data_IF_780352219177
#
_entry.id   IF_780352219177
#
_cell.length_a   1.000
_cell.length_b   1.000
_cell.length_c   1.000
_cell.angle_alpha   90.00
_cell.angle_beta   90.00
_cell.angle_gamma   90.00
#
_symmetry.space_group_name_H-M   'P 1'
#
loop_
_entity.id
_entity.type
_entity.pdbx_description
1 polymer ?
#
# COMPACT_ATOMS: atom_id res chain seq x y z
N UNK A 1 34.12 -8.43 26.88
CA UNK A 1 32.51 -8.64 27.51
C UNK A 1 31.58 -8.94 26.47
N UNK A 2 31.40 -10.32 26.88
CA UNK A 2 30.22 -11.09 26.18
C UNK A 2 28.88 -10.87 26.45
N UNK A 3 28.55 -9.77 25.62
CA UNK A 3 27.36 -9.16 25.53
C UNK A 3 26.18 -10.14 25.46
N UNK A 4 25.89 -10.75 26.53
CA UNK A 4 24.44 -11.59 26.73
C UNK A 4 22.92 -11.68 26.05
N UNK A 5 23.02 -12.27 25.14
CA UNK A 5 22.02 -12.10 24.09
C UNK A 5 20.82 -11.83 24.82
N UNK A 6 20.11 -11.13 25.21
CA UNK A 6 18.84 -10.24 25.87
C UNK A 6 17.72 -11.57 25.78
N UNK A 7 17.26 -12.04 26.28
CA UNK A 7 16.29 -13.27 25.86
C UNK A 7 14.93 -12.48 25.69
N UNK A 8 14.39 -12.49 24.84
CA UNK A 8 13.56 -11.94 24.43
C UNK A 8 12.12 -11.90 24.77
N UNK A 9 11.41 -11.86 25.69
CA UNK A 9 10.04 -12.01 26.48
C UNK A 9 9.11 -13.22 25.41
N UNK A 10 8.78 -13.56 25.60
CA UNK A 10 7.87 -14.65 24.76
C UNK A 10 6.36 -13.67 24.64
N UNK A 11 6.14 -13.12 25.30
CA UNK A 11 4.87 -12.01 25.73
C UNK A 11 5.45 -10.77 24.30
N UNK A 12 6.45 -10.51 24.14
CA UNK A 12 6.77 -9.74 22.71
C UNK A 12 6.51 -10.54 21.66
N UNK A 13 6.67 -11.80 21.18
CA UNK A 13 6.28 -12.23 20.29
C UNK A 13 4.90 -13.24 19.89
N UNK A 14 4.21 -13.11 21.33
CA UNK A 14 2.49 -12.55 21.21
C UNK A 14 2.34 -11.61 20.17
N UNK A 15 2.78 -10.40 21.07
CA UNK A 15 2.17 -9.21 20.70
C UNK A 15 2.84 -8.97 19.18
N UNK A 16 4.05 -9.26 18.33
CA UNK A 16 4.04 -9.11 17.35
C UNK A 16 3.32 -9.93 16.27
N UNK A 17 2.58 -11.37 17.03
CA UNK A 17 1.83 -11.87 15.95
C UNK A 17 0.51 -11.13 16.28
N UNK A 18 0.11 -10.55 17.44
CA UNK A 18 -1.22 -10.23 17.30
C UNK A 18 -1.34 -8.65 16.19
N UNK A 19 -0.04 -8.00 16.58
CA UNK A 19 -0.04 -6.60 15.63
C UNK A 19 0.28 -7.07 14.29
N UNK A 20 0.81 -8.65 13.93
CA UNK A 20 0.99 -8.50 12.67
C UNK A 20 -0.25 -9.50 11.41
N UNK A 21 -1.06 -9.82 12.82
CA UNK A 21 -2.60 -10.08 12.54
C UNK A 21 -3.50 -9.26 11.89
N UNK A 22 -3.83 -8.27 13.21
CA UNK A 22 -4.08 -6.65 12.73
C UNK A 22 -4.04 -6.18 11.49
N UNK A 23 -2.85 -6.25 11.42
CA UNK A 23 -2.14 -5.83 9.59
C UNK A 23 -2.32 -6.69 8.83
N UNK A 24 -3.16 -7.55 8.93
CA UNK A 24 -2.92 -8.26 7.55
C UNK A 24 -4.61 -7.97 7.00
N UNK A 25 -5.46 -7.97 8.40
CA UNK A 25 -6.58 -7.59 8.53
C UNK A 25 -6.66 -6.19 7.75
N UNK A 26 -5.67 -5.74 8.10
CA UNK A 26 -5.80 -3.65 8.03
C UNK A 26 -5.82 -3.85 6.27
N UNK A 27 -4.69 -4.50 5.65
CA UNK A 27 -4.79 -5.05 4.16
C UNK A 27 -5.31 -5.37 3.56
N UNK A 28 -6.40 -6.64 3.86
CA UNK A 28 -7.55 -7.53 3.58
C UNK A 28 -8.55 -6.45 3.62
N UNK A 29 -9.43 -5.65 4.63
CA UNK A 29 -10.33 -4.52 4.49
C UNK A 29 -9.86 -3.38 3.39
N UNK A 30 -8.81 -3.05 3.35
CA UNK A 30 -8.34 -1.85 1.99
C UNK A 30 -8.63 -2.59 1.01
N UNK A 31 -8.05 -3.88 0.22
CA UNK A 31 -8.08 -4.24 -0.42
C UNK A 31 -9.49 -5.24 -1.08
N UNK A 32 -9.97 -5.63 0.06
CA UNK A 32 -10.89 -6.42 -0.58
C UNK A 32 -12.28 -5.95 -1.62
N UNK A 33 -12.41 -4.71 -0.93
CA UNK A 33 -13.20 -3.62 -2.07
C UNK A 33 -13.04 -3.39 -3.40
N UNK A 34 -11.82 -3.43 -3.70
CA UNK A 34 -11.41 -3.46 -5.13
C UNK A 34 -11.92 -4.92 -6.00
N UNK A 35 -11.62 -5.95 -5.24
CA UNK A 35 -11.88 -7.51 -5.61
C UNK A 35 -13.86 -7.05 -5.95
N UNK A 36 -14.13 -6.66 -5.01
CA UNK A 36 -15.57 -6.87 -5.10
C UNK A 36 -16.01 -5.49 -6.26
N UNK A 37 -15.35 -4.70 -6.67
CA UNK A 37 -16.05 -3.39 -7.61
C UNK A 37 -17.25 -3.94 -8.78
N UNK A 38 -16.64 -5.12 -9.02
CA UNK A 38 -17.42 -5.27 -10.27
C UNK A 38 -19.14 -5.55 -10.05
N UNK A 39 -19.12 -6.25 -8.61
CA UNK A 39 -20.55 -6.75 -7.93
C UNK A 39 -20.97 -5.53 -7.48
N UNK A 40 -20.59 -4.53 -7.10
CA UNK A 40 -21.16 -3.58 -6.24
C UNK A 40 -21.08 -2.28 -7.64
N UNK A 41 -20.72 -2.11 -8.83
CA UNK A 41 -20.54 -1.82 -9.91
C UNK A 41 -22.01 -2.28 -10.73
N UNK A 42 -22.00 -3.45 -10.66
CA UNK A 42 -23.42 -4.02 -11.24
C UNK A 42 -24.92 -3.95 -10.51
N UNK A 43 -24.56 -3.99 -9.04
CA UNK A 43 -25.71 -4.08 -8.30
C UNK A 43 -26.17 -2.16 -8.27
N UNK A 44 -25.21 -1.15 -7.88
CA UNK A 44 -25.29 0.20 -7.65
C UNK A 44 -25.20 1.09 -8.68
N UNK A 45 -24.97 0.40 -9.84
CA UNK A 45 -25.16 0.99 -11.03
C UNK A 45 -23.76 2.63 -11.34
N UNK A 46 -23.06 2.25 -10.52
CA UNK A 46 -22.03 3.12 -10.34
C UNK A 46 -20.91 3.41 -12.19
N UNK A 47 -20.62 4.76 -11.68
CA UNK A 47 -19.38 4.73 -13.04
C UNK A 47 -18.38 4.34 -12.10
N UNK A 48 -17.07 4.17 -13.59
CA UNK A 48 -15.96 4.20 -13.20
C UNK A 48 -15.45 5.05 -12.14
N UNK A 49 -15.45 6.57 -12.32
CA UNK A 49 -14.95 7.88 -11.22
C UNK A 49 -15.84 7.31 -10.25
N UNK A 50 -16.68 7.13 -9.99
CA UNK A 50 -17.18 7.01 -8.94
C UNK A 50 -16.81 5.58 -8.09
N UNK A 51 -16.52 4.39 -8.56
CA UNK A 51 -15.51 3.40 -8.02
C UNK A 51 -14.25 4.11 -7.65
N UNK A 52 -13.66 4.71 -8.36
CA UNK A 52 -12.15 5.59 -7.98
C UNK A 52 -12.62 5.98 -6.85
N UNK A 53 -13.35 7.03 -6.65
CA UNK A 53 -14.05 7.92 -5.24
C UNK A 53 -13.83 7.03 -4.31
N UNK A 54 -14.26 6.21 -4.11
CA UNK A 54 -14.88 4.78 -3.06
C UNK A 54 -13.72 4.26 -2.39
N UNK A 55 -13.09 4.05 -3.74
CA UNK A 55 -11.66 2.73 -3.28
C UNK A 55 -10.43 3.74 -2.77
N UNK A 56 -10.37 4.86 -3.16
CA UNK A 56 -9.23 5.35 -3.46
C UNK A 56 -9.19 6.97 -2.51
N UNK A 57 -10.08 7.72 -2.81
CA UNK A 57 -10.14 9.33 -2.36
C UNK A 57 -10.77 9.48 -1.21
N UNK A 58 -11.88 8.82 -1.02
CA UNK A 58 -12.50 8.54 0.62
C UNK A 58 -11.68 8.14 1.52
N UNK A 59 -10.93 6.84 1.30
CA UNK A 59 -9.89 6.33 2.51
C UNK A 59 -8.61 7.42 2.22
N UNK A 60 -8.23 7.68 1.72
CA UNK A 60 -6.37 8.57 1.27
C UNK A 60 -6.89 9.42 2.29
N UNK A 61 -7.47 10.69 1.48
CA UNK A 61 -7.35 11.87 2.27
C UNK A 61 -7.23 11.65 3.93
N UNK A 62 -8.87 10.77 4.27
CA UNK A 62 -8.41 10.93 5.59
C UNK A 62 -7.41 10.07 6.59
N UNK A 63 -6.54 8.91 5.71
CA UNK A 63 -5.93 8.12 6.76
C UNK A 63 -4.25 8.99 6.25
N UNK A 64 -4.36 10.02 5.58
CA UNK A 64 -3.34 10.75 5.27
C UNK A 64 -3.14 12.04 6.47
N UNK A 65 -4.62 12.64 6.38
CA UNK A 65 -4.78 13.61 6.98
C UNK A 65 -4.55 13.41 8.96
N UNK A 66 -5.12 12.28 9.22
CA UNK A 66 -5.36 12.27 10.39
C UNK A 66 -4.18 10.89 11.26
N UNK A 67 -3.38 10.71 9.91
CA UNK A 67 -2.02 9.84 10.39
C UNK A 67 -1.23 10.74 11.24
N UNK A 68 -1.03 11.90 11.01
CA UNK A 68 -0.74 12.92 11.45
C UNK A 68 -0.87 13.40 13.23
N UNK A 69 -1.84 13.81 13.19
CA UNK A 69 -2.38 13.84 14.88
C UNK A 69 -2.33 12.45 15.73
N UNK A 70 -2.68 11.02 15.19
CA UNK A 70 -2.70 9.95 15.71
C UNK A 70 -1.03 9.19 15.61
N UNK A 71 -0.11 10.04 15.05
CA UNK A 71 0.92 9.84 15.03
C UNK A 71 1.93 10.48 16.62
N UNK A 72 1.45 11.55 16.69
CA UNK A 72 1.44 12.20 17.69
C UNK A 72 0.64 12.14 19.29
N UNK A 73 -0.61 11.77 19.36
CA UNK A 73 -0.79 10.73 20.05
C UNK A 73 0.24 9.35 20.52
N UNK A 74 0.47 8.80 19.90
CA UNK A 74 1.06 7.34 19.92
C UNK A 74 2.45 7.90 20.38
N UNK A 75 3.20 8.72 19.76
CA UNK A 75 3.91 9.42 20.86
C UNK A 75 3.95 9.70 22.64
N UNK A 76 2.82 10.19 22.66
CA UNK A 76 2.67 10.45 24.03
C UNK A 76 1.29 9.82 24.95
N UNK A 77 0.47 9.10 24.59
CA UNK A 77 -0.86 8.33 24.97
C UNK A 77 -0.58 6.95 25.03
N UNK A 78 -1.23 6.14 25.43
CA UNK A 78 -0.93 4.53 25.13
C UNK A 78 -1.71 4.11 23.47
N UNK A 79 -0.28 3.60 22.83
CA UNK A 79 -0.41 3.27 21.65
C UNK A 79 -1.02 1.75 21.82
N UNK A 80 -1.11 0.41 22.65
CA UNK A 80 -2.24 -0.30 22.36
C UNK A 80 -3.95 0.00 22.51
N UNK A 81 -4.45 1.34 23.33
CA UNK A 81 -5.55 1.35 23.22
C UNK A 81 -6.36 2.05 21.61
N UNK A 82 -5.08 2.93 21.33
CA UNK A 82 -5.39 3.94 19.92
C UNK A 82 -5.45 2.95 18.65
N UNK A 83 -3.97 1.95 18.89
CA UNK A 83 -4.70 0.64 18.25
C UNK A 83 -5.76 0.24 18.57
N UNK A 84 -6.24 0.04 19.30
CA UNK A 84 -8.08 -1.11 19.78
C UNK A 84 -8.76 -0.30 19.71
N UNK A 85 -8.73 0.90 19.48
CA UNK A 85 -10.12 1.83 19.06
C UNK A 85 -10.08 1.80 17.66
N UNK A 86 -8.80 2.25 16.94
CA UNK A 86 -9.09 1.92 15.93
C UNK A 86 -9.04 0.60 14.50
N UNK A 87 -8.71 -0.35 15.47
CA UNK A 87 -9.26 -1.10 14.90
C UNK A 87 -10.44 -1.86 15.11
N UNK A 88 -11.31 -1.52 15.79
CA UNK A 88 -12.64 -1.25 16.12
C UNK A 88 -14.10 -0.74 15.48
N UNK A 89 -13.08 0.71 15.08
CA UNK A 89 -13.47 1.37 14.18
C UNK A 89 -13.41 1.02 12.71
N UNK A 90 -12.30 0.71 11.91
CA UNK A 90 -12.47 0.16 10.62
C UNK A 90 -13.39 -1.11 10.43
N UNK A 91 -13.01 -1.79 11.57
CA UNK A 91 -14.22 -2.89 11.13
C UNK A 91 -15.41 -2.81 11.53
N UNK A 92 -15.80 -2.27 12.46
CA UNK A 92 -17.50 -2.04 12.13
C UNK A 92 -17.96 -1.40 11.04
N UNK A 93 -16.80 -0.23 10.37
CA UNK A 93 -17.01 0.37 9.31
C UNK A 93 -17.28 -0.17 8.33
N UNK A 94 -16.22 -0.84 8.39
CA UNK A 94 -15.87 -2.72 6.84
C UNK A 94 -17.30 -3.02 6.74
N UNK A 95 -17.63 -3.54 7.94
CA UNK A 95 -18.78 -4.22 8.04
C UNK A 95 -20.08 -4.12 8.24
N UNK A 96 -20.43 -2.47 8.34
CA UNK A 96 -21.27 -1.81 7.84
C UNK A 96 -21.73 -1.28 6.84
N UNK A 97 -20.54 -1.52 5.61
CA UNK A 97 -20.73 -1.25 4.41
C UNK A 97 -21.57 -2.23 4.04
N UNK A 98 -21.81 -2.98 4.19
CA UNK A 98 -22.75 -4.12 3.75
C UNK A 98 -24.40 -3.52 3.92
N UNK A 99 -24.30 -3.04 4.63
CA UNK A 99 -25.86 -2.12 4.52
C UNK A 99 -26.08 -0.60 4.02
N UNK A 100 -25.19 -0.34 3.29
CA UNK A 100 -25.17 0.95 1.98
C UNK A 100 -26.11 0.79 1.22
N UNK A 101 -26.43 1.24 0.75
CA UNK A 101 -27.50 1.14 -0.35
C UNK A 101 -27.54 2.77 -1.19
N UNK A 102 -26.94 3.24 -1.13
CA UNK A 102 -26.51 4.21 -1.98
C UNK A 102 -24.67 4.99 -2.14
N UNK A 103 -24.54 6.26 -2.83
CA UNK A 103 -23.07 6.28 -2.95
C UNK A 103 -22.26 6.86 -1.43
N UNK A 104 -23.10 7.95 -1.17
CA UNK A 104 -22.73 8.50 0.12
C UNK A 104 -23.04 7.63 1.20
N UNK A 105 -23.41 6.84 1.35
CA UNK A 105 -23.40 6.01 2.86
C UNK A 105 -22.15 4.89 2.60
N UNK A 106 -22.01 4.31 1.30
CA UNK A 106 -20.48 3.76 1.31
C UNK A 106 -19.27 4.48 1.65
N UNK A 107 -19.52 5.58 1.07
CA UNK A 107 -18.58 6.64 1.00
C UNK A 107 -17.79 6.98 2.18
N UNK A 108 -19.30 7.11 2.55
CA UNK A 108 -18.92 7.44 4.77
C UNK A 108 -18.05 6.12 5.51
N UNK A 109 -19.12 5.09 5.33
CA UNK A 109 -18.07 3.82 5.76
C UNK A 109 -16.40 3.67 5.38
N UNK A 110 -16.10 4.12 3.80
CA UNK A 110 -15.05 3.98 3.40
C UNK A 110 -13.46 4.80 4.12
N UNK A 111 -14.77 6.07 4.34
CA UNK A 111 -13.79 7.47 4.91
C UNK A 111 -13.56 7.08 6.39
N UNK A 112 -14.46 6.36 6.96
CA UNK A 112 -14.46 5.63 8.52
C UNK A 112 -13.36 4.48 8.60
N UNK A 113 -13.47 3.64 7.70
CA UNK A 113 -12.13 2.84 7.38
C UNK A 113 -10.86 3.58 7.63
N UNK A 114 -10.26 4.40 6.96
CA UNK A 114 -9.46 5.74 6.77
C UNK A 114 -9.41 5.89 7.93
N UNK A 115 -9.77 6.43 8.33
CA UNK A 115 -10.22 6.79 9.72
C UNK A 115 -9.66 6.16 11.25
N UNK A 116 -9.99 4.97 11.23
CA UNK A 116 -9.64 4.09 12.11
C UNK A 116 -8.03 3.22 11.55
N UNK A 117 -7.81 3.17 10.21
CA UNK A 117 -6.62 2.76 9.83
C UNK A 117 -5.27 3.57 10.26
N UNK A 118 -5.89 4.77 10.23
CA UNK A 118 -4.60 5.63 10.07
C UNK A 118 -4.10 5.24 11.55
N UNK A 119 -4.57 5.05 12.76
CA UNK A 119 -3.87 4.83 13.91
C UNK A 119 -2.85 3.53 13.76
N UNK A 120 -2.82 2.81 13.15
CA UNK A 120 -1.84 1.25 13.15
C UNK A 120 -0.71 1.84 13.08
N UNK A 121 -0.38 2.20 11.93
CA UNK A 121 1.29 2.44 11.49
C UNK A 121 2.05 2.98 12.30
N UNK A 122 2.01 4.02 12.78
CA UNK A 122 2.79 4.74 14.04
C UNK A 122 2.85 4.08 15.37
N UNK A 123 1.44 3.46 15.55
CA UNK A 123 1.61 3.25 17.07
C UNK A 123 2.46 1.60 16.98
N UNK A 124 1.83 1.05 16.08
CA UNK A 124 2.19 -0.52 15.94
C UNK A 124 3.92 -0.52 15.51
N UNK A 125 4.45 0.22 14.94
CA UNK A 125 5.79 0.49 14.77
C UNK A 125 6.63 0.88 16.02
N UNK A 126 5.85 1.53 16.85
CA UNK A 126 6.35 2.43 17.68
C UNK A 126 6.54 1.67 19.14
N UNK A 127 5.88 0.14 19.19
CA UNK A 127 5.30 -1.12 20.53
C UNK A 127 6.41 -1.90 20.32
N UNK A 128 6.43 -2.43 18.32
CA UNK A 128 7.56 -3.47 18.25
C UNK A 128 9.02 -3.00 18.88
N UNK A 129 9.30 -1.34 18.48
CA UNK A 129 10.54 -1.08 18.40
C UNK A 129 10.63 -1.15 20.14
N UNK A 130 9.56 -0.91 20.98
CA UNK A 130 9.51 -1.42 22.49
C UNK A 130 10.01 -2.84 23.52
N UNK A 131 9.30 -3.52 22.40
CA UNK A 131 9.16 -4.94 22.96
C UNK A 131 10.33 -5.55 22.27
N UNK A 132 11.48 -5.41 21.54
CA UNK A 132 12.21 -5.65 20.96
C UNK A 132 13.75 -5.27 21.36
N UNK A 133 14.66 -5.33 21.28
CA UNK A 133 15.68 -5.27 21.24
C UNK A 133 16.64 -4.47 19.70
N UNK A 134 17.58 -3.60 20.04
CA UNK A 134 17.79 -2.89 18.79
C UNK A 134 18.30 -3.62 17.52
N UNK A 135 18.66 -4.81 18.04
CA UNK A 135 20.03 -5.66 17.07
C UNK A 135 18.69 -6.98 16.52
N UNK A 136 17.63 -6.82 16.96
CA UNK A 136 16.40 -7.77 16.29
C UNK A 136 15.60 -6.71 15.83
N UNK A 137 14.70 -5.41 15.79
CA UNK A 137 14.04 -4.51 15.47
C UNK A 137 13.85 -4.68 13.63
N UNK A 138 14.95 -4.68 12.97
CA UNK A 138 15.14 -5.08 11.42
C UNK A 138 14.27 -6.31 10.85
N UNK A 139 14.37 -7.40 11.65
CA UNK A 139 13.91 -8.71 11.68
C UNK A 139 12.38 -8.45 11.94
N UNK A 140 12.02 -7.80 13.06
CA UNK A 140 10.72 -7.84 13.52
C UNK A 140 9.93 -7.10 12.49
N UNK A 141 9.99 -5.56 12.31
CA UNK A 141 9.60 -4.80 11.78
C UNK A 141 9.57 -5.85 9.77
N UNK A 142 10.27 -6.33 9.23
CA UNK A 142 10.41 -7.02 8.36
C UNK A 142 9.07 -8.55 8.23
N UNK A 143 9.33 -8.85 9.41
CA UNK A 143 7.83 -10.23 9.67
C UNK A 143 6.31 -9.57 9.90
N UNK A 144 6.71 -7.95 10.35
CA UNK A 144 5.41 -6.92 10.53
C UNK A 144 5.01 -6.94 9.24
N UNK A 145 5.55 -6.19 8.03
CA UNK A 145 5.37 -5.67 6.77
C UNK A 145 4.60 -7.12 6.02
N UNK A 146 5.13 -8.42 6.15
CA UNK A 146 4.89 -9.13 5.47
C UNK A 146 3.08 -9.49 5.25
N UNK A 147 2.60 -8.83 6.68
CA UNK A 147 1.46 -8.33 6.78
C UNK A 147 0.63 -7.67 5.20
N UNK A 148 1.06 -6.44 4.61
CA UNK A 148 0.94 -5.89 3.23
C UNK A 148 0.15 -7.32 2.82
N UNK A 149 1.43 -8.28 1.78
CA UNK A 149 1.13 -8.88 0.64
C UNK A 149 0.10 -10.51 1.26
N UNK A 150 0.54 -10.54 3.00
CA UNK A 150 -0.40 -11.69 3.06
C UNK A 150 -1.81 -11.43 3.00
N UNK A 151 -2.25 -10.33 3.33
CA UNK A 151 -3.61 -9.12 3.30
C UNK A 151 -4.02 -8.69 2.46
N UNK A 152 -3.12 -8.40 1.38
CA UNK A 152 -3.18 -8.37 0.19
C UNK A 152 -4.17 -9.93 -0.96
N UNK A 153 -3.20 -10.57 -0.39
CA UNK A 153 -3.13 -11.92 -1.23
C UNK A 153 -4.81 -12.59 -0.29
N UNK A 154 -4.50 -12.49 0.69
CA UNK A 154 -6.16 -12.59 1.21
C UNK A 154 -7.57 -12.61 0.58
N UNK A 155 -7.17 -10.79 0.65
CA UNK A 155 -8.23 -10.48 0.11
C UNK A 155 -8.55 -10.62 -1.43
N UNK A 156 -7.68 -11.21 -1.82
CA UNK A 156 -8.32 -11.53 -3.23
C UNK A 156 -8.93 -12.61 -3.11
N UNK A 157 -7.91 -13.72 -2.44
CA UNK A 157 -8.57 -15.54 -2.65
C UNK A 157 -10.03 -15.07 -1.51
N UNK A 158 -10.33 -14.74 -0.48
CA UNK A 158 -11.28 -14.44 0.19
C UNK A 158 -12.38 -14.17 -0.28
N UNK A 159 -12.02 -12.45 -1.07
CA UNK A 159 -13.13 -11.68 -2.20
C UNK A 159 -13.70 -12.56 -2.54
N UNK A 160 -12.28 -13.01 -3.94
CA UNK A 160 -12.84 -14.18 -5.02
C UNK A 160 -13.87 -14.85 -4.31
N UNK A 161 -13.56 -15.65 -3.54
CA UNK A 161 -14.80 -16.97 -2.94
C UNK A 161 -16.12 -16.10 -2.47
N UNK A 162 -15.79 -15.17 -1.55
CA UNK A 162 -16.85 -14.72 -1.24
C UNK A 162 -18.31 -14.02 -1.69
N UNK A 163 -17.77 -13.66 -3.37
CA UNK A 163 -18.40 -12.63 -4.53
C UNK A 163 -19.35 -13.65 -4.55
N UNK A 164 -19.35 -14.74 -4.54
CA UNK A 164 -20.69 -16.34 -5.28
C UNK A 164 -22.13 -15.38 -3.70
N UNK A 165 -21.26 -14.95 -2.73
CA UNK A 165 -22.75 -14.85 -1.76
C UNK A 165 -22.95 -13.45 -2.10
N UNK A 166 -22.56 -12.61 -2.91
CA UNK A 166 -22.86 -10.90 -3.23
C UNK A 166 -21.80 -10.40 -1.71
N UNK A 167 -21.42 -8.82 -2.53
CA UNK A 167 -20.69 -7.90 -1.90
C UNK A 167 -20.99 -7.65 -0.18
N UNK A 168 -21.89 -7.82 -0.25
CA UNK A 168 -22.53 -7.19 1.36
C UNK A 168 -22.28 -8.38 2.23
N UNK A 169 -22.47 -9.57 2.07
CA UNK A 169 -21.49 -10.70 3.00
C UNK A 169 -20.27 -10.96 2.96
N UNK A 170 -19.93 -10.67 1.94
CA UNK A 170 -18.14 -10.38 2.13
C UNK A 170 -17.73 -9.29 3.22
N UNK A 171 -18.30 -7.98 2.84
CA UNK A 171 -17.92 -7.34 3.59
C UNK A 171 -18.37 -7.78 5.09
N UNK A 172 -19.51 -8.33 5.31
CA UNK A 172 -19.92 -8.64 7.05
C UNK A 172 -19.09 -9.43 7.53
N UNK A 173 -18.67 -10.54 6.80
CA UNK A 173 -17.86 -11.70 7.43
C UNK A 173 -16.18 -11.10 7.57
N UNK A 174 -16.34 -10.57 6.58
CA UNK A 174 -14.61 -10.21 6.89
C UNK A 174 -14.31 -8.96 7.90
N UNK A 175 -15.14 -7.82 7.56
CA UNK A 175 -15.42 -6.83 8.57
C UNK A 175 -15.14 -6.53 9.80
N UNK A 176 -16.69 -7.28 10.37
CA UNK A 176 -16.88 -7.14 12.02
C UNK A 176 -16.64 -8.38 12.60
N UNK A 177 -15.82 -9.42 12.00
CA UNK A 177 -14.76 -10.21 13.03
C UNK A 177 -13.55 -9.40 13.34
N UNK A 178 -12.62 -8.46 12.72
CA UNK A 178 -11.96 -7.67 12.96
C UNK A 178 -12.00 -6.96 14.16
N UNK A 179 -13.12 -6.73 14.42
CA UNK A 179 -13.46 -5.83 15.85
C UNK A 179 -13.08 -6.75 17.30
N UNK A 180 -13.01 -8.27 16.92
CA UNK A 180 -12.35 -8.91 18.24
C UNK A 180 -10.57 -8.67 18.52
N UNK A 181 -10.50 -8.33 17.07
CA UNK A 181 -8.63 -8.04 17.52
C UNK A 181 -8.50 -6.64 17.99
N UNK A 182 -9.52 -5.85 17.64
CA UNK A 182 -9.20 -4.64 18.23
C UNK A 182 -9.51 -4.78 19.72
N UNK A 183 -10.50 -5.19 20.49
CA UNK A 183 -10.61 -6.20 21.64
C UNK A 183 -9.39 -6.45 22.54
N UNK A 184 -8.83 -7.93 21.79
CA UNK A 184 -7.57 -8.30 22.20
C UNK A 184 -6.09 -7.17 22.06
N UNK A 185 -6.00 -6.41 20.82
CA UNK A 185 -4.83 -5.04 21.46
C UNK A 185 -5.34 -4.24 22.37
N UNK A 186 -6.65 -3.79 23.07
CA UNK A 186 -7.45 -3.07 23.98
C UNK A 186 -5.81 -3.62 25.69
N UNK A 187 -5.76 -5.69 25.49
CA UNK A 187 -5.03 -6.00 26.44
C UNK A 187 -3.91 -6.03 26.18
N UNK A 188 -3.62 -5.77 25.52
CA UNK A 188 -2.07 -5.57 24.95
C UNK A 188 -1.43 -4.64 26.01
N UNK A 189 -0.22 -5.11 26.63
CA UNK A 189 0.70 -4.46 27.79
C UNK A 189 1.91 -3.48 26.73
N UNK A 190 1.79 -2.35 27.79
CA UNK A 190 2.22 -0.79 27.31
C UNK A 190 3.52 -0.89 27.73
N UNK A 191 4.78 -1.55 26.81
CA UNK A 191 5.97 -1.73 27.01
C UNK A 191 6.52 -0.05 27.75
N UNK A 192 7.32 -0.03 28.57
CA UNK A 192 7.98 1.16 28.94
C UNK A 192 8.79 1.91 27.70
N UNK A 193 8.09 2.91 27.55
CA UNK A 193 9.10 3.56 26.60
C UNK A 193 10.89 3.82 26.51
N UNK A 194 11.25 3.00 25.89
CA UNK A 194 12.84 3.19 25.79
C UNK A 194 13.56 4.42 25.23
N UNK A 195 13.06 5.08 24.50
CA UNK A 195 13.49 6.18 23.85
C UNK A 195 12.68 7.39 24.71
N UNK A 196 13.26 7.94 25.54
CA UNK A 196 12.77 9.38 25.90
C UNK A 196 12.18 9.91 24.56
N UNK A 197 10.72 10.30 24.80
CA UNK A 197 9.53 11.66 23.82
C UNK A 197 11.01 12.08 23.33
N UNK A 198 11.16 11.93 21.71
CA UNK A 198 12.54 12.77 21.49
C UNK A 198 11.89 14.09 20.99
N UNK A 199 12.44 15.51 21.57
CA UNK A 199 12.11 16.34 21.53
C UNK A 199 11.48 16.71 20.31
N UNK A 200 10.15 17.16 20.01
CA UNK A 200 9.82 17.23 18.82
C UNK A 200 10.52 18.26 18.01
N UNK A 201 11.04 17.21 16.97
CA UNK A 201 11.51 17.72 15.66
C UNK A 201 10.83 18.61 15.23
N UNK A 202 10.89 19.92 15.85
CA UNK A 202 10.09 20.99 14.60
C UNK A 202 11.18 21.50 13.21
N UNK A 203 10.41 20.57 12.47
CA UNK A 203 10.82 20.88 10.81
C UNK A 203 10.43 22.24 10.79
N UNK A 204 11.77 23.65 10.11
CA UNK A 204 11.66 25.02 9.77
C UNK A 204 10.91 24.83 8.61
N UNK A 205 10.37 25.99 7.96
CA UNK A 205 9.91 25.91 6.77
C UNK A 205 11.41 25.77 5.90
N UNK A 206 12.57 26.62 6.17
CA UNK A 206 13.59 26.49 5.28
C UNK A 206 13.99 24.58 5.11
N UNK A 207 13.43 23.72 6.37
CA UNK A 207 14.01 22.26 6.24
C UNK A 207 13.32 21.88 5.16
N UNK A 208 11.95 22.07 5.11
CA UNK A 208 11.01 21.84 3.36
C UNK A 208 11.76 22.29 2.43
N UNK A 209 12.24 23.75 2.75
CA UNK A 209 12.78 24.42 1.22
C UNK A 209 13.83 23.35 0.73
N UNK A 210 14.74 23.24 1.62
CA UNK A 210 15.98 22.15 1.29
C UNK A 210 15.70 21.07 0.96
N UNK A 211 14.50 20.38 0.83
CA UNK A 211 14.31 19.26 0.23
C UNK A 211 13.46 19.53 -0.97
N UNK A 212 12.35 20.28 -1.11
CA UNK A 212 11.64 20.81 -2.32
C UNK A 212 12.51 21.62 -3.42
N UNK A 213 13.72 21.89 -2.82
CA UNK A 213 14.94 22.68 -3.84
C UNK A 213 16.03 21.83 -4.29
N UNK A 214 16.05 20.62 -4.24
CA UNK A 214 17.24 19.10 -4.39
C UNK A 214 16.31 18.51 -5.38
N UNK A 215 17.07 18.85 -6.66
CA UNK A 215 16.39 18.41 -7.89
C UNK A 215 16.51 16.83 -7.78
N UNK A 216 17.35 16.07 -7.07
CA UNK A 216 17.52 14.33 -7.18
C UNK A 216 16.34 13.78 -6.00
N UNK A 217 16.12 14.72 -5.26
CA UNK A 217 15.03 14.11 -4.40
C UNK A 217 13.67 14.58 -5.13
N UNK A 218 13.69 15.75 -5.71
CA UNK A 218 12.25 15.74 -6.58
C UNK A 218 12.08 14.56 -8.23
N UNK A 219 13.05 14.26 -8.70
CA UNK A 219 13.18 13.52 -9.43
C UNK A 219 12.96 12.04 -9.17
N UNK A 220 13.67 11.56 -7.92
CA UNK A 220 12.90 10.20 -6.83
C UNK A 220 11.81 10.13 -6.97
N UNK A 221 11.15 11.80 -5.85
CA UNK A 221 9.84 11.50 -5.82
C UNK A 221 8.57 11.44 -6.32
N UNK A 222 9.24 12.06 -7.49
CA UNK A 222 8.10 12.08 -9.06
C UNK A 222 8.27 10.88 -9.73
N UNK A 223 9.40 10.16 -9.64
CA UNK A 223 9.76 8.78 -10.18
C UNK A 223 9.20 7.91 -9.79
N UNK A 224 9.12 7.41 -8.74
CA UNK A 224 8.66 6.63 -7.99
C UNK A 224 6.84 6.84 -7.67
N UNK A 225 6.73 7.92 -7.40
CA UNK A 225 5.26 8.36 -7.93
C UNK A 225 4.70 8.04 -9.17
N UNK A 226 5.00 8.25 -10.07
CA UNK A 226 4.49 7.53 -11.73
C UNK A 226 4.28 6.23 -11.64
N UNK A 227 5.68 5.24 -10.79
CA UNK A 227 5.14 4.05 -11.05
C UNK A 227 4.84 3.16 -10.06
N UNK A 228 4.65 4.06 -8.68
CA UNK A 228 3.54 3.74 -8.01
C UNK A 228 2.09 3.92 -8.28
N UNK A 229 1.61 5.02 -9.27
CA UNK A 229 0.46 5.24 -9.95
C UNK A 229 0.53 3.64 -10.43
N UNK A 230 1.45 3.42 -11.15
CA UNK A 230 0.85 2.03 -12.51
C UNK A 230 0.62 0.71 -11.48
N UNK A 231 1.80 0.53 -11.17
CA UNK A 231 1.57 -0.80 -9.62
C UNK A 231 0.78 -0.86 -9.00
N UNK A 232 -0.04 0.41 -8.52
CA UNK A 232 -1.14 0.89 -7.47
C UNK A 232 -2.41 0.35 -8.06
N UNK A 233 -2.52 0.88 -9.35
CA UNK A 233 -3.57 0.46 -10.49
C UNK A 233 -4.20 -1.10 -10.94
N UNK A 234 -2.78 -1.74 -10.85
CA UNK A 234 -3.24 -3.20 -10.85
C UNK A 234 -4.43 -3.85 -10.19
N UNK A 235 -3.98 -3.31 -8.12
CA UNK A 235 -4.55 -4.18 -7.60
C UNK A 235 -6.03 -3.43 -6.92
N UNK A 236 -6.05 -2.11 -7.67
CA UNK A 236 -7.06 -1.60 -7.79
C UNK A 236 -8.34 -1.51 -9.02
N UNK A 237 -7.90 -1.41 -10.53
CA UNK A 237 -8.74 -1.87 -11.78
C UNK A 237 -8.74 -3.49 -12.33
N UNK A 238 -7.59 -3.91 -11.27
CA UNK A 238 -7.31 -5.23 -12.01
C UNK A 238 -8.44 -6.15 -12.17
N UNK A 239 -9.63 -6.35 -10.87
CA UNK A 239 -11.13 -7.31 -11.16
C UNK A 239 -11.84 -6.88 -11.78
N UNK A 240 -12.18 -5.22 -11.89
CA UNK A 240 -13.27 -4.96 -12.62
C UNK A 240 -12.64 -4.77 -14.17
N UNK A 241 -11.42 -4.86 -14.53
CA UNK A 241 -10.34 -5.34 -16.32
C UNK A 241 -10.51 -6.46 -16.19
N UNK A 242 -10.47 -7.60 -15.53
CA UNK A 242 -10.49 -8.78 -15.98
C UNK A 242 -11.40 -9.27 -16.26
N UNK A 243 -12.59 -8.71 -15.25
CA UNK A 243 -14.09 -9.30 -15.08
C UNK A 243 -14.64 -8.95 -16.90
N UNK A 244 -14.47 -7.77 -16.74
CA UNK A 244 -15.41 -6.66 -17.94
C UNK A 244 -14.46 -7.18 -19.40
N UNK A 245 -13.13 -7.19 -19.49
CA UNK A 245 -12.44 -7.28 -21.01
C UNK A 245 -12.46 -8.70 -21.17
N UNK A 246 -11.81 -9.59 -20.15
CA UNK A 246 -11.50 -10.71 -20.46
C UNK A 246 -12.72 -12.20 -20.35
N UNK A 247 -13.83 -11.07 -19.49
CA UNK A 247 -15.23 -12.54 -18.76
C UNK A 247 -14.83 -13.49 -18.05
N UNK A 248 -13.68 -12.89 -17.14
CA UNK A 248 -13.41 -14.35 -15.86
C UNK A 248 -14.31 -13.64 -14.98
N UNK A 249 -14.70 -14.69 -13.97
CA UNK A 249 -15.41 -14.73 -13.16
C UNK A 249 -14.38 -14.29 -12.03
N UNK A 250 -15.25 -13.26 -11.28
CA UNK A 250 -14.24 -13.03 -9.45
C UNK A 250 -13.67 -13.93 -9.12
N UNK A 251 -14.77 -15.00 -8.44
CA UNK A 251 -13.60 -16.25 -7.93
C UNK A 251 -12.57 -16.91 -8.77
N UNK A 252 -12.56 -17.38 -9.90
CA UNK A 252 -11.43 -17.13 -10.90
C UNK A 252 -10.28 -16.02 -10.41
N UNK A 253 -10.51 -14.87 -11.07
CA UNK A 253 -9.42 -14.34 -10.56
C UNK A 253 -9.25 -13.96 -9.06
N UNK A 254 -9.90 -13.60 -8.19
CA UNK A 254 -9.25 -13.77 -7.14
C UNK A 254 -8.46 -14.77 -6.90
N UNK A 255 -9.03 -15.92 -6.82
CA UNK A 255 -7.87 -17.07 -6.67
C UNK A 255 -6.49 -17.07 -7.34
N UNK A 256 -6.41 -16.87 -8.80
CA UNK A 256 -5.38 -16.26 -9.12
C UNK A 256 -4.27 -15.24 -8.82
N UNK A 257 -5.20 -14.13 -8.53
CA UNK A 257 -4.31 -12.75 -8.05
C UNK A 257 -4.40 -12.99 -6.30
N UNK A 258 -4.79 -13.83 -6.06
CA UNK A 258 -4.54 -14.43 -4.40
C UNK A 258 -3.30 -14.84 -4.02
N UNK A 259 -3.14 -16.52 -4.80
CA UNK A 259 -2.12 -17.21 -4.75
C UNK A 259 -0.57 -16.16 -5.20
N UNK A 260 -1.11 -15.18 -6.80
CA UNK A 260 0.15 -14.54 -6.99
C UNK A 260 1.01 -13.55 -6.40
N UNK A 261 -0.26 -12.79 -5.77
CA UNK A 261 0.13 -12.12 -4.55
C UNK A 261 1.00 -12.12 -3.71
N UNK A 262 0.69 -13.56 -2.92
CA UNK A 262 1.05 -14.65 -1.93
C UNK A 262 3.09 -14.96 -2.46
N UNK A 263 2.73 -15.66 -3.80
CA UNK A 263 4.21 -15.84 -4.49
C UNK A 263 5.23 -15.30 -4.74
N UNK A 264 4.70 -14.04 -5.07
CA UNK A 264 5.83 -13.09 -5.41
C UNK A 264 5.74 -12.24 -4.83
N UNK A 265 4.61 -11.33 -4.02
CA UNK A 265 4.77 -10.09 -3.28
C UNK A 265 5.62 -10.73 -1.95
N UNK A 266 5.86 -12.10 -1.34
CA UNK A 266 6.55 -11.93 0.04
C UNK A 266 8.19 -12.31 -0.60
N UNK A 267 8.49 -12.71 -1.18
CA UNK A 267 9.99 -13.04 -2.10
C UNK A 267 9.96 -11.36 -2.25
N UNK A 268 9.31 -10.41 -3.44
CA UNK A 268 9.66 -8.98 -3.46
C UNK A 268 9.56 -8.25 -2.52
N UNK A 269 8.82 -8.20 -1.04
CA UNK A 269 9.36 -7.77 -0.15
C UNK A 269 10.25 -8.18 0.83
N UNK A 270 11.10 -9.59 0.97
CA UNK A 270 11.78 -10.23 1.39
C UNK A 270 13.72 -9.95 0.18
N UNK A 271 13.47 -9.62 -0.03
CA UNK A 271 14.51 -9.96 -1.80
C UNK A 271 15.12 -8.66 -2.42
N UNK A 272 13.95 -7.86 -2.50
CA UNK A 272 14.48 -6.82 -3.20
C UNK A 272 15.42 -5.14 -2.57
N UNK A 273 15.29 -5.73 -1.53
CA UNK A 273 16.07 -4.27 -0.58
C UNK A 273 17.68 -4.93 -1.41
N UNK A 274 17.82 -6.16 -0.70
CA UNK A 274 19.15 -6.70 -1.33
C UNK A 274 19.56 -6.61 -2.37
N UNK A 275 18.20 -7.13 -3.77
CA UNK A 275 18.91 -6.75 -4.78
C UNK A 275 19.10 -5.42 -5.70
N UNK A 276 18.54 -3.97 -4.83
CA UNK A 276 18.97 -3.05 -4.70
C UNK A 276 20.25 -2.38 -3.83
N UNK A 277 20.40 -2.89 -3.01
CA UNK A 277 21.89 -3.02 -2.72
C UNK A 277 22.91 -3.74 -3.48
N UNK A 278 22.42 -4.91 -3.96
CA UNK A 278 23.53 -5.55 -4.89
C UNK A 278 23.68 -3.96 -6.22
N UNK A 279 22.87 -3.46 -6.37
CA UNK A 279 22.73 -2.67 -7.56
C UNK A 279 24.05 -1.54 -7.16
N UNK A 280 23.51 -0.92 -5.94
CA UNK A 280 24.60 0.23 -5.58
C UNK A 280 26.21 0.22 -5.08
N UNK A 281 26.26 -1.50 -4.86
CA UNK A 281 27.63 -2.12 -4.61
C UNK A 281 28.40 -1.67 -6.00
N UNK A 282 27.66 -2.42 -7.20
CA UNK A 282 27.96 -2.88 -8.25
C UNK A 282 28.13 -0.90 -9.08
N UNK A 283 28.17 0.05 -8.35
CA UNK A 283 27.92 1.38 -8.79
C UNK A 283 27.26 2.00 -9.65
N UNK A 284 25.67 1.35 -9.99
CA UNK A 284 24.78 1.24 -10.57
C UNK A 284 23.83 2.68 -9.48
N UNK A 285 23.43 2.37 -8.42
CA UNK A 285 22.59 3.28 -7.26
C UNK A 285 21.22 2.41 -7.34
N UNK A 286 21.07 2.23 -6.27
CA UNK A 286 19.71 2.01 -6.00
C UNK A 286 18.41 2.11 -7.23
N UNK A 287 18.56 3.67 -7.26
CA UNK A 287 17.84 4.10 -8.43
C UNK A 287 17.49 3.39 -9.83
N UNK A 288 18.71 2.83 -9.91
CA UNK A 288 19.24 1.74 -11.22
C UNK A 288 17.87 0.40 -11.14
N UNK A 289 18.16 0.29 -10.09
CA UNK A 289 16.76 -1.02 -9.69
C UNK A 289 15.57 -0.25 -10.04
N UNK A 290 15.21 0.26 -9.18
CA UNK A 290 14.21 1.12 -9.42
C UNK A 290 13.83 1.57 -11.15
N UNK A 291 14.64 1.98 -12.14
CA UNK A 291 14.61 1.93 -13.21
C UNK A 291 14.07 0.89 -13.99
N UNK A 292 15.39 -0.10 -14.05
CA UNK A 292 14.54 -1.98 -14.30
C UNK A 292 13.48 -1.77 -13.99
N UNK A 293 13.09 -2.04 -12.74
CA UNK A 293 11.58 -2.32 -12.02
C UNK A 293 10.58 -1.35 -13.63
N UNK A 294 10.80 -0.32 -13.42
CA UNK A 294 9.69 0.71 -14.36
C UNK A 294 9.69 0.09 -16.12
N UNK A 295 10.95 -0.07 -16.42
CA UNK A 295 11.20 -0.36 -17.81
C UNK A 295 10.83 -1.93 -18.49
N UNK A 296 10.94 -3.10 -17.46
CA UNK A 296 10.18 -4.36 -17.09
C UNK A 296 8.98 -4.07 -17.29
N UNK A 297 8.17 -3.72 -16.60
CA UNK A 297 6.88 -3.71 -16.06
C UNK A 297 5.90 -2.81 -17.59
N UNK A 298 6.39 -1.88 -18.20
CA UNK A 298 5.43 -0.76 -18.93
C UNK A 298 5.19 -1.89 -19.94
N UNK A 299 6.21 -3.19 -20.21
CA UNK A 299 5.73 -4.14 -21.67
C UNK A 299 4.88 -5.07 -20.82
N UNK A 300 4.94 -5.51 -19.76
CA UNK A 300 4.23 -6.75 -18.95
C UNK A 300 2.59 -5.96 -18.81
N UNK A 301 2.31 -4.31 -18.80
CA UNK A 301 1.21 -3.95 -18.80
C UNK A 301 0.68 -3.94 -20.48
N UNK A 302 1.53 -3.69 -21.25
CA UNK A 302 0.96 -3.63 -22.51
C UNK A 302 0.77 -5.72 -23.06
N UNK A 303 1.22 -6.20 -22.23
CA UNK A 303 0.54 -7.75 -22.30
C UNK A 303 -0.20 -8.25 -21.59
N UNK A 304 -0.75 -7.38 -20.76
CA UNK A 304 -1.89 -7.77 -19.50
C UNK A 304 -3.09 -7.27 -20.40
N UNK A 305 -2.89 -6.26 -20.68
CA UNK A 305 -3.96 -4.82 -21.32
C UNK A 305 -4.63 -5.65 -22.73
N UNK A 306 -3.74 -5.97 -23.89
CA UNK A 306 -4.41 -6.62 -24.81
C UNK A 306 -4.25 -7.71 -25.45
N UNK A 307 -3.50 -8.68 -24.27
CA UNK A 307 -2.89 -10.36 -24.65
C UNK A 307 -4.61 -10.71 -24.68
N UNK A 308 -5.59 -11.67 -25.03
CA UNK A 308 -6.53 -12.30 -25.67
C UNK A 308 -6.24 -14.02 -24.74
N UNK A 309 -4.69 -13.88 -24.82
CA UNK A 309 -4.76 -15.11 -24.08
C UNK A 309 -4.10 -15.41 -22.63
N UNK A 310 -4.72 -16.07 -21.93
CA UNK A 310 -4.90 -16.01 -20.36
C UNK A 310 -3.13 -16.64 -19.94
N UNK A 311 -2.78 -17.22 -20.45
CA UNK A 311 -1.68 -17.82 -20.10
C UNK A 311 0.06 -16.61 -20.23
N UNK A 312 -0.30 -15.88 -20.84
CA UNK A 312 0.40 -14.86 -21.13
C UNK A 312 -0.13 -13.76 -20.24
N UNK A 313 -1.12 -13.52 -19.86
CA UNK A 313 -2.08 -12.61 -18.66
C UNK A 313 -1.27 -13.11 -17.24
N UNK A 314 -1.57 -14.01 -16.97
CA UNK A 314 -1.10 -14.77 -15.83
C UNK A 314 0.03 -14.50 -15.35
N UNK A 315 0.81 -14.63 -15.66
CA UNK A 315 2.55 -14.55 -15.68
C UNK A 315 2.88 -12.90 -15.50
N UNK A 316 2.59 -12.46 -17.02
CA UNK A 316 2.83 -10.61 -16.74
C UNK A 316 2.02 -10.09 -15.64
N UNK A 317 0.95 -10.19 -15.17
CA UNK A 317 0.52 -10.12 -14.04
C UNK A 317 0.64 -10.36 -12.41
N UNK A 318 1.52 -11.50 -12.69
CA UNK A 318 2.51 -12.32 -11.26
C UNK A 318 4.01 -11.07 -11.43
N UNK A 319 4.37 -11.19 -12.98
CA UNK A 319 5.86 -10.18 -12.31
C UNK A 319 5.25 -8.50 -12.10
N UNK A 320 4.19 -8.01 -12.83
CA UNK A 320 3.56 -7.17 -12.14
C UNK A 320 3.46 -6.89 -10.91
N UNK A 321 2.71 -7.84 -10.16
CA UNK A 321 3.14 -7.89 -8.77
C UNK A 321 4.45 -7.53 -8.01
N UNK A 322 5.18 -8.55 -8.40
CA UNK A 322 6.64 -8.25 -7.74
C UNK A 322 7.16 -7.31 -8.35
N UNK A 323 6.80 -6.40 -9.47
CA UNK A 323 7.66 -5.54 -9.43
C UNK A 323 6.88 -3.86 -8.75
N UNK A 324 5.94 -4.11 -8.59
CA UNK A 324 5.00 -3.49 -7.75
C UNK A 324 5.12 -3.82 -5.98
N UNK A 325 5.78 -4.38 -5.31
CA UNK A 325 5.71 -4.77 -4.08
C UNK A 325 7.28 -4.31 -3.58
N UNK A 326 8.52 -4.83 -4.89
CA UNK A 326 9.70 -4.47 -4.80
C UNK A 326 10.41 -3.12 -4.52
N UNK A 327 9.90 -2.28 -5.09
CA UNK A 327 10.46 -1.01 -5.39
C UNK A 327 10.58 0.08 -3.72
N UNK A 328 9.70 -0.30 -2.92
CA UNK A 328 9.49 0.79 -1.42
C UNK A 328 11.00 0.73 -1.13
N UNK A 329 11.27 -0.69 -0.73
CA UNK A 329 12.26 -0.35 0.29
C UNK A 329 13.52 0.03 -0.15
N UNK A 330 13.86 -0.18 -1.52
CA UNK A 330 14.87 0.37 -2.29
C UNK A 330 14.80 2.16 -2.44
N UNK A 331 13.54 2.47 -2.91
CA UNK A 331 12.71 3.81 -2.80
C UNK A 331 13.41 5.09 -1.18
N UNK A 332 12.82 3.88 -0.33
CA UNK A 332 12.82 4.72 0.89
C UNK A 332 14.64 4.71 1.68
N UNK A 333 15.50 4.09 1.59
CA UNK A 333 16.75 3.82 1.36
C UNK A 333 17.19 5.19 0.50
N UNK A 334 17.03 5.22 -0.61
CA UNK A 334 17.48 6.31 -1.38
C UNK A 334 17.07 7.62 -0.84
N UNK A 335 15.61 7.58 -0.37
CA UNK A 335 15.44 9.17 0.34
C UNK A 335 15.93 9.62 1.75
N UNK A 336 15.87 8.47 2.21
CA UNK A 336 16.80 8.96 3.41
C UNK A 336 18.14 9.07 3.52
N UNK A 337 19.19 8.26 2.50
CA UNK A 337 20.63 8.91 2.01
C UNK A 337 20.73 10.16 1.45
N UNK A 338 19.39 10.61 0.48
CA UNK A 338 19.36 12.29 -0.21
C UNK A 338 19.12 13.18 1.24
N UNK A 339 18.05 12.40 2.06
CA UNK A 339 17.70 13.55 3.29
C UNK A 339 18.85 13.95 4.29
N UNK A 340 19.84 12.77 3.93
CA UNK A 340 20.79 13.02 5.15
C UNK A 340 20.34 12.40 7.17
N UNK A 341 20.99 12.62 7.72
CA UNK A 341 21.10 12.28 9.14
C UNK A 341 19.74 13.30 9.60
N UNK A 342 19.92 14.57 9.44
CA UNK A 342 18.80 15.36 10.20
C UNK A 342 17.14 15.62 9.80
N UNK A 343 17.25 15.12 8.38
CA UNK A 343 15.58 15.66 7.39
C UNK A 343 15.37 14.19 7.20
N UNK A 344 15.52 12.79 7.58
CA UNK A 344 15.43 11.44 7.12
C UNK A 344 13.57 11.49 7.33
N UNK A 345 13.18 11.72 8.32
CA UNK A 345 11.61 11.44 8.95
C UNK A 345 10.78 12.35 8.06
N UNK A 346 11.48 13.68 7.51
CA UNK A 346 10.52 14.52 6.68
C UNK A 346 10.63 14.01 5.07
N UNK A 347 12.14 13.86 5.13
CA UNK A 347 11.76 13.24 3.38
C UNK A 347 11.02 11.82 3.25
N UNK A 348 11.07 10.63 4.23
CA UNK A 348 10.76 10.01 3.78
C UNK A 348 8.92 9.94 3.74
N UNK A 349 8.36 11.53 5.01
CA UNK A 349 7.09 11.32 5.31
C UNK A 349 6.74 12.23 3.51
N UNK A 350 7.02 13.31 2.88
CA UNK A 350 7.19 13.87 1.77
C UNK A 350 7.35 13.00 0.84
N UNK A 351 7.87 11.95 0.49
CA UNK A 351 7.77 11.14 -0.49
C UNK A 351 6.78 10.20 -0.44
N UNK A 352 6.22 9.21 0.48
CA UNK A 352 5.47 8.50 0.76
C UNK A 352 3.89 9.47 0.33
N UNK A 353 3.88 10.99 1.22
CA UNK A 353 2.56 11.54 0.61
C UNK A 353 2.37 11.68 -0.83
N UNK A 354 3.69 12.10 -1.45
CA UNK A 354 3.59 12.06 -2.48
C UNK A 354 3.32 11.07 -3.70
N UNK A 355 3.82 9.83 -3.23
CA UNK A 355 3.60 8.63 -3.78
C UNK A 355 2.10 8.48 -3.49
N UNK A 356 1.26 8.47 -2.21
CA UNK A 356 0.15 8.53 -2.35
C UNK A 356 -0.72 9.28 -2.81
N UNK A 357 -0.91 10.20 -3.14
CA UNK A 357 -1.39 11.08 -3.89
C UNK A 357 -1.25 11.13 -5.26
N UNK A 358 -0.18 10.58 -5.98
CA UNK A 358 0.05 10.15 -7.34
C UNK A 358 -1.00 9.21 -7.46
N UNK A 359 -0.92 7.98 -7.00
CA UNK A 359 -1.04 6.31 -6.42
C UNK A 359 -2.18 6.87 -6.80
N UNK A 360 -2.79 6.92 -5.42
CA UNK A 360 -4.33 6.72 -5.37
C UNK A 360 -5.35 8.04 -5.40
N UNK A 361 -5.17 9.66 -5.52
CA UNK A 361 -5.59 10.36 -5.45
C UNK A 361 -5.80 10.77 -7.14
N UNK A 362 -4.77 10.91 -7.19
CA UNK A 362 -4.51 11.15 -9.27
C UNK A 362 -4.53 9.80 -9.82
N UNK A 363 -3.67 8.79 -9.87
CA UNK A 363 -3.75 7.97 -10.67
C UNK A 363 -5.20 6.96 -11.00
N UNK A 364 -5.76 6.57 -9.72
CA UNK A 364 -6.67 5.85 -9.66
C UNK A 364 -8.17 6.92 -10.37
N UNK A 365 -8.11 7.90 -9.94
CA UNK A 365 -9.47 9.10 -10.70
C UNK A 365 -9.04 9.40 -11.96
N UNK A 366 -8.09 9.49 -12.35
CA UNK A 366 -7.68 9.79 -13.77
C UNK A 366 -8.07 8.42 -14.84
N UNK A 367 -7.77 7.29 -14.11
CA UNK A 367 -8.08 6.30 -14.80
C UNK A 367 -9.88 6.06 -14.98
N UNK A 368 -10.59 6.20 -13.70
CA UNK A 368 -11.97 5.89 -13.91
C UNK A 368 -12.52 7.23 -14.69
N UNK A 369 -12.00 8.82 -14.89
CA UNK A 369 -12.49 9.68 -15.58
C UNK A 369 -12.41 9.06 -17.13
N UNK A 370 -11.14 8.64 -17.46
CA UNK A 370 -10.87 8.57 -18.75
C UNK A 370 -12.14 6.81 -19.24
N UNK A 371 -12.15 6.36 -18.47
CA UNK A 371 -12.83 4.87 -17.99
C UNK A 371 -13.82 5.31 -18.66
N UNK A 372 -14.46 6.25 -17.84
CA UNK A 372 -16.17 6.79 -18.14
C UNK A 372 -16.43 7.98 -19.35
N UNK A 373 -15.29 8.46 -19.86
CA UNK A 373 -15.25 9.53 -21.30
C UNK A 373 -14.90 8.38 -22.29
N UNK A 374 -14.01 7.53 -22.47
CA UNK A 374 -13.95 6.81 -23.73
C UNK A 374 -14.84 5.57 -23.90
N UNK A 375 -16.13 5.32 -22.57
CA UNK A 375 -17.72 4.81 -23.29
C UNK A 375 -17.13 3.20 -22.50
N UNK A 376 -16.51 3.07 -21.69
CA UNK A 376 -15.92 1.55 -21.61
C UNK A 376 -16.88 0.63 -20.71
N UNK A 377 -18.16 1.45 -20.39
CA UNK A 377 -19.41 0.65 -20.04
C UNK A 377 -20.11 0.27 -21.60
N UNK A 378 -20.65 0.77 -22.50
CA UNK A 378 -20.67 -0.29 -23.56
C UNK A 378 -19.63 -0.89 -24.58
N UNK A 379 -18.31 -0.23 -24.68
CA UNK A 379 -17.62 -0.93 -25.09
C UNK A 379 -16.30 -1.44 -24.26
N UNK A 380 -16.30 -2.63 -23.07
CA UNK A 380 -15.29 -3.08 -22.53
C UNK A 380 -14.04 -2.39 -22.82
N UNK A 381 -13.33 -3.21 -24.15
CA UNK A 381 -12.31 -2.69 -24.55
C UNK A 381 -11.42 -1.51 -24.21
N UNK A 382 -12.70 -0.17 -23.90
CA UNK A 382 -11.87 1.20 -23.71
C UNK A 382 -11.29 1.05 -22.50
N UNK A 383 -11.61 0.28 -21.37
CA UNK A 383 -10.88 0.36 -20.39
C UNK A 383 -9.37 0.10 -20.39
N UNK A 384 -9.21 -0.90 -21.35
CA UNK A 384 -7.77 -0.94 -21.61
C UNK A 384 -7.20 -0.01 -22.26
N UNK A 385 -7.56 1.09 -22.90
CA UNK A 385 -6.66 2.33 -23.39
C UNK A 385 -6.92 3.31 -22.41
N UNK A 386 -7.98 3.45 -20.93
CA UNK A 386 -8.04 4.25 -19.93
C UNK A 386 -6.54 3.93 -19.17
N UNK A 387 -5.89 2.47 -18.87
CA UNK A 387 -5.08 1.45 -18.52
C UNK A 387 -3.97 2.29 -18.99
N UNK A 388 -3.60 2.61 -20.31
CA UNK A 388 -2.34 3.08 -20.72
C UNK A 388 -1.34 3.91 -20.26
N UNK A 389 -2.57 4.52 -19.45
CA UNK A 389 -1.85 5.63 -18.05
C UNK A 389 -0.53 4.92 -17.68
N UNK A 390 -0.72 3.88 -16.91
CA UNK A 390 -0.11 2.84 -16.44
C UNK A 390 1.71 2.89 -17.14
N UNK A 391 1.63 2.11 -18.39
CA UNK A 391 2.78 2.20 -18.87
C UNK A 391 4.01 3.09 -19.61
N UNK A 392 3.26 4.09 -20.00
CA UNK A 392 3.38 5.44 -19.72
C UNK A 392 3.81 6.22 -18.15
N UNK A 393 2.93 5.79 -17.54
CA UNK A 393 3.68 5.90 -16.29
C UNK A 393 4.96 5.83 -15.52
N UNK A 394 4.91 4.34 -16.37
CA UNK A 394 6.46 3.20 -15.91
C UNK A 394 7.36 4.01 -16.93
N UNK A 395 7.05 4.29 -17.80
CA UNK A 395 8.09 5.07 -19.14
C UNK A 395 8.86 6.18 -18.36
N UNK A 396 7.55 7.63 -17.91
CA UNK A 396 8.02 8.82 -17.67
C UNK A 396 8.68 8.73 -16.17
N UNK A 397 8.53 7.52 -15.01
CA UNK A 397 9.34 7.31 -13.82
C UNK A 397 10.63 6.66 -14.22
N UNK A 398 10.69 5.39 -15.33
CA UNK A 398 11.90 5.69 -15.32
C UNK A 398 12.80 6.63 -15.99
N UNK A 399 12.47 7.35 -16.81
CA UNK A 399 13.11 8.70 -17.49
C UNK A 399 13.55 9.40 -16.33
N UNK A 400 12.48 10.09 -15.31
CA UNK A 400 12.86 10.56 -13.96
C UNK A 400 13.62 10.08 -13.20
N UNK A 401 13.88 8.96 -12.77
CA UNK A 401 14.84 8.10 -12.21
C UNK A 401 15.90 8.29 -12.11
N UNK A 402 16.39 8.03 -13.95
CA UNK A 402 17.32 7.86 -14.68
C UNK A 402 18.01 9.04 -14.50
N UNK A 403 17.24 10.45 -14.86
CA UNK A 403 18.26 11.78 -14.37
C UNK A 403 18.23 11.74 -13.24
N UNK A 404 17.40 11.55 -12.19
CA UNK A 404 17.65 11.69 -10.63
C UNK A 404 18.91 10.70 -10.29
N UNK A 405 19.09 9.42 -10.99
CA UNK A 405 20.39 8.79 -10.88
C UNK A 405 21.78 9.54 -11.59
N UNK A 406 21.46 9.79 -12.18
CA UNK A 406 22.91 10.60 -13.43
C UNK A 406 23.64 11.66 -12.03
N UNK A 407 22.14 12.59 -11.69
CA UNK A 407 22.26 13.60 -11.17
C UNK A 407 22.99 13.03 -9.88
N UNK A 408 22.56 12.04 -9.01
CA UNK A 408 23.34 12.02 -7.51
C UNK A 408 24.63 11.55 -7.30
N UNK A 409 25.14 10.88 -8.89
CA UNK A 409 26.46 10.63 -8.89
C UNK A 409 27.51 11.73 -9.77
N UNK A 410 27.11 12.01 -10.06
CA UNK A 410 27.94 13.62 -10.65
C UNK A 410 28.00 14.78 -9.40
N UNK A 411 27.13 14.22 -8.03
CA UNK A 411 27.76 14.99 -6.87
C UNK A 411 28.38 15.08 -6.33
N UNK A 412 29.53 15.43 -6.39
CA UNK A 412 30.89 15.37 -5.26
C UNK A 412 30.93 15.10 -4.47
#
# INVERSE_FOLDING_TARGET
>A
MTEQAEKTPVYSWYALALLMTIYVLNFLDRTIIYILFPLIKKEMEFSDTQLALLGTTSFVIFYTILGIPFGRYADRGSRSKLIAFGVIVWSISSGMTAFANDFWTLFACRVMVGVGEATLGPAAISLLADYFPATRRATVTSIYSMGIAIGAGMAALLGGNLSQFGWRTAFMLIGFPGAIFGVLAFFLKEPARTVAVANEVNYSPTDWGKLLTNPVFIMLCLGYSLFGLATNSISIWGAIFISRVHAIEIPTYGYWAGVLTLAAGIPATLFAGAIADWFKAKGFGRMAFGILLCLISAPLWLVVLFSGNFYLIVPAGSLLLFTGLGWVGAAAADVTEIAGINLRGLGVAMFFFAVNVASYLIGSNLIGLLSDKFGSTADPRMLSYALLVCPVACLLGALLLFIGNRRMKAAP
#
